data_IF_749369020361
#
_entry.id   IF_749369020361
#
_cell.length_a   1.000
_cell.length_b   1.000
_cell.length_c   1.000
_cell.angle_alpha   90.00
_cell.angle_beta   90.00
_cell.angle_gamma   90.00
#
_symmetry.space_group_name_H-M   'P 1'
#
loop_
_entity.id
_entity.type
_entity.pdbx_description
1 polymer ?
#
# COMPACT_ATOMS: atom_id res chain seq x y z
N UNK A 1 5.14 5.44 -18.41
CA UNK A 1 6.27 6.01 -17.98
C UNK A 1 6.61 6.09 -16.40
N UNK A 2 7.01 4.73 -16.16
CA UNK A 2 7.23 4.47 -14.60
C UNK A 2 7.98 5.59 -14.12
N UNK A 3 7.45 5.97 -13.10
CA UNK A 3 8.18 7.23 -12.00
C UNK A 3 9.05 6.11 -11.23
N UNK A 4 10.35 6.95 -10.91
CA UNK A 4 11.15 5.64 -10.00
C UNK A 4 10.74 6.65 -8.67
N UNK A 5 10.25 5.69 -7.50
CA UNK A 5 9.90 6.38 -5.81
C UNK A 5 11.15 7.88 -5.63
N UNK A 6 12.39 7.28 -5.47
CA UNK A 6 13.17 8.03 -4.95
C UNK A 6 13.36 9.14 -5.80
N UNK A 7 13.52 9.35 -6.75
CA UNK A 7 13.35 10.47 -7.91
C UNK A 7 12.79 11.18 -7.73
N UNK A 8 11.30 10.66 -7.86
CA UNK A 8 10.09 11.23 -7.90
C UNK A 8 10.07 12.35 -6.19
N UNK A 9 10.90 11.26 -4.88
CA UNK A 9 11.03 11.93 -3.34
C UNK A 9 11.56 13.44 -3.77
N UNK A 10 13.05 13.23 -4.44
CA UNK A 10 13.71 14.01 -4.24
C UNK A 10 13.47 15.34 -4.91
N UNK A 11 12.59 14.96 -5.98
CA UNK A 11 12.15 16.69 -6.81
C UNK A 11 11.35 16.72 -5.98
N UNK A 12 10.20 16.57 -5.23
CA UNK A 12 9.18 16.74 -4.20
C UNK A 12 10.23 17.96 -3.71
N UNK A 13 11.33 17.15 -3.11
CA UNK A 13 11.51 17.60 -1.75
C UNK A 13 12.63 19.40 -2.25
N UNK A 14 13.23 18.79 -3.38
CA UNK A 14 13.58 20.18 -3.81
C UNK A 14 12.40 21.07 -4.30
N UNK A 15 11.70 21.23 -4.96
CA UNK A 15 10.28 21.95 -4.99
C UNK A 15 9.71 22.36 -3.96
N UNK A 16 9.63 21.89 -2.69
CA UNK A 16 9.41 22.01 -1.90
C UNK A 16 10.45 22.98 -0.78
N UNK A 17 11.55 22.90 -0.92
CA UNK A 17 12.19 23.88 -0.46
C UNK A 17 12.56 25.03 -1.10
N UNK A 18 12.91 25.10 -2.23
CA UNK A 18 12.69 26.23 -3.20
C UNK A 18 11.18 26.81 -3.06
N UNK A 19 10.43 26.44 -3.03
CA UNK A 19 8.87 27.13 -2.32
C UNK A 19 8.84 27.91 -1.21
N UNK A 20 9.62 27.19 0.03
CA UNK A 20 9.96 28.20 0.80
C UNK A 20 10.29 29.24 0.83
N UNK A 21 11.89 29.07 -0.08
CA UNK A 21 12.31 30.37 0.09
C UNK A 21 11.75 31.42 -1.13
N UNK A 22 10.99 30.91 -1.87
CA UNK A 22 10.14 32.29 -2.20
C UNK A 22 9.28 32.61 -1.53
N UNK A 23 8.57 31.77 -0.31
CA UNK A 23 7.30 32.73 0.33
C UNK A 23 8.10 33.20 1.48
N UNK A 24 8.91 33.27 1.98
CA UNK A 24 9.42 34.16 2.55
C UNK A 24 10.75 35.14 2.10
N UNK A 25 10.29 36.10 1.55
CA UNK A 25 11.96 36.97 1.13
C UNK A 25 11.88 38.16 1.78
N UNK A 26 13.05 37.84 2.51
CA UNK A 26 13.76 38.21 3.53
C UNK A 26 14.55 39.69 2.61
N UNK A 27 14.52 40.75 3.01
CA UNK A 27 15.13 42.20 2.63
C UNK A 27 16.45 41.74 2.95
N UNK A 28 17.09 41.45 3.98
CA UNK A 28 18.64 40.89 4.49
C UNK A 28 18.93 40.04 3.89
N UNK A 29 20.11 40.47 2.89
CA UNK A 29 20.95 39.01 2.89
C UNK A 29 21.85 38.49 3.23
N UNK A 30 21.98 38.70 4.83
CA UNK A 30 22.73 37.65 5.40
C UNK A 30 21.54 37.03 5.65
N UNK A 31 20.54 37.50 6.52
CA UNK A 31 19.69 36.62 6.87
C UNK A 31 18.74 35.67 6.04
N UNK A 32 18.73 35.66 4.27
CA UNK A 32 18.12 35.15 3.36
C UNK A 32 19.16 33.78 3.35
N UNK A 33 20.30 34.52 3.24
CA UNK A 33 21.59 33.24 2.85
C UNK A 33 21.62 31.95 4.35
N UNK A 34 21.34 32.51 5.89
CA UNK A 34 21.27 31.72 6.39
C UNK A 34 20.16 30.78 6.74
N UNK A 35 18.69 31.61 6.23
CA UNK A 35 17.16 30.74 6.02
C UNK A 35 17.89 29.36 4.82
N UNK A 36 18.40 30.01 3.76
CA UNK A 36 18.37 29.19 2.78
C UNK A 36 19.30 27.92 3.31
N UNK A 37 20.59 28.19 3.89
CA UNK A 37 21.08 27.56 4.51
C UNK A 37 20.46 26.28 5.36
N UNK A 38 19.83 27.15 5.93
CA UNK A 38 19.48 26.53 7.90
C UNK A 38 17.99 25.39 7.27
N UNK A 39 17.39 25.39 5.88
CA UNK A 39 16.48 25.11 5.45
C UNK A 39 16.70 23.27 4.71
N UNK A 40 18.34 23.87 4.21
CA UNK A 40 18.54 22.74 3.32
C UNK A 40 19.45 21.35 3.78
N UNK A 41 20.23 22.08 5.81
CA UNK A 41 21.20 21.53 5.97
C UNK A 41 19.96 20.57 7.33
N UNK A 42 19.02 20.89 7.65
CA UNK A 42 18.36 20.89 8.57
C UNK A 42 17.00 19.88 8.08
N UNK A 43 17.08 18.48 8.59
CA UNK A 43 16.18 17.20 8.73
C UNK A 43 14.97 18.07 9.36
N UNK A 44 14.71 19.25 9.42
CA UNK A 44 13.68 19.68 10.07
C UNK A 44 12.47 19.66 9.39
N UNK A 45 12.26 19.80 7.97
CA UNK A 45 11.57 20.22 7.11
C UNK A 45 10.87 19.19 6.20
N UNK A 46 12.00 18.35 5.91
CA UNK A 46 11.51 17.02 5.18
C UNK A 46 12.64 16.21 5.91
N UNK A 47 12.19 14.89 5.79
CA UNK A 47 12.51 13.40 6.65
C UNK A 47 12.52 12.29 5.70
N UNK A 48 13.61 11.88 5.79
CA UNK A 48 13.50 10.82 4.82
C UNK A 48 14.39 10.66 3.01
N UNK A 49 14.49 10.40 2.25
CA UNK A 49 13.02 9.09 1.54
C UNK A 49 13.05 8.07 2.85
N UNK A 50 11.60 7.88 2.62
CA UNK A 50 11.53 6.29 3.62
C UNK A 50 11.26 5.59 2.25
N UNK A 51 11.52 3.79 2.62
CA UNK A 51 10.78 3.12 1.56
C UNK A 51 10.00 2.59 2.69
N UNK A 52 9.01 2.11 2.33
CA UNK A 52 7.79 0.99 3.08
C UNK A 52 7.77 0.33 1.66
N UNK A 53 7.99 -0.91 2.01
CA UNK A 53 7.99 -1.86 1.13
C UNK A 53 6.29 -3.25 1.50
N UNK A 54 5.18 -3.10 1.52
CA UNK A 54 4.29 -4.01 1.56
C UNK A 54 4.52 -5.28 0.46
N UNK A 55 4.27 -6.30 1.04
CA UNK A 55 5.02 -7.49 0.72
C UNK A 55 3.46 -8.30 -0.27
N UNK A 56 3.11 -8.87 -0.89
CA UNK A 56 1.96 -9.21 -1.43
C UNK A 56 1.57 -9.84 -0.53
N UNK A 57 0.27 -10.26 -0.52
CA UNK A 57 -0.37 -11.61 0.21
C UNK A 57 0.05 -12.81 -0.55
N UNK A 58 -0.05 -13.76 0.53
CA UNK A 58 0.08 -15.24 0.11
C UNK A 58 -1.48 -15.55 -0.27
N UNK A 59 -0.94 -16.31 -2.06
CA UNK A 59 -2.35 -16.85 -2.52
C UNK A 59 -2.55 -18.78 -1.85
N UNK A 60 -2.92 -18.88 -2.27
CA UNK A 60 -3.46 -20.48 -1.67
C UNK A 60 -4.79 -21.05 -2.65
N UNK A 61 -5.65 -21.89 -2.36
CA UNK A 61 -6.80 -22.49 -3.55
C UNK A 61 -7.48 -21.66 -3.79
N UNK A 62 -7.98 -22.09 -5.09
CA UNK A 62 -9.15 -21.08 -5.49
C UNK A 62 -10.37 -21.63 -4.84
N UNK A 63 -11.46 -21.03 -5.40
CA UNK A 63 -12.99 -21.40 -5.04
C UNK A 63 -12.92 -23.35 -5.89
N UNK A 64 -12.12 -23.36 -7.21
CA UNK A 64 -12.65 -24.54 -8.13
C UNK A 64 -12.06 -25.64 -7.09
N UNK A 65 -10.43 -25.41 -6.54
CA UNK A 65 -9.87 -26.20 -5.69
C UNK A 65 -10.52 -26.76 -4.24
N UNK A 66 -11.89 -25.66 -3.90
CA UNK A 66 -11.89 -25.94 -2.60
C UNK A 66 -13.17 -26.19 -2.52
N UNK A 67 -13.92 -26.53 -3.88
CA UNK A 67 -15.45 -27.19 -4.13
C UNK A 67 -14.75 -29.11 -4.70
N UNK A 68 -13.38 -29.13 -5.62
CA UNK A 68 -13.00 -30.37 -5.64
C UNK A 68 -12.89 -31.15 -4.51
N UNK A 69 -12.43 -29.93 -3.14
CA UNK A 69 -11.77 -31.11 -1.99
C UNK A 69 -13.12 -31.00 -0.88
N UNK A 70 -14.24 -30.77 -1.69
CA UNK A 70 -15.35 -30.80 -0.86
C UNK A 70 -15.72 -30.19 0.20
N UNK A 71 -14.57 -28.98 0.34
CA UNK A 71 -14.69 -27.69 1.29
C UNK A 71 -16.08 -27.03 1.31
N UNK A 72 -16.35 -26.69 -0.32
CA UNK A 72 -17.41 -25.79 -0.92
C UNK A 72 -18.33 -26.32 -1.62
N UNK A 73 -19.76 -26.30 -2.08
CA UNK A 73 -20.76 -26.79 -2.52
C UNK A 73 -20.44 -26.58 -3.91
N UNK A 74 -20.85 -27.35 -5.11
CA UNK A 74 -20.24 -27.42 -6.30
C UNK A 74 -21.18 -26.15 -6.75
N UNK A 75 -22.54 -25.49 -5.83
CA UNK A 75 -23.54 -24.76 -6.60
C UNK A 75 -22.49 -23.08 -6.43
N UNK A 76 -21.19 -22.97 -5.93
CA UNK A 76 -19.98 -21.83 -5.84
C UNK A 76 -19.78 -21.31 -7.51
N UNK A 77 -19.66 -22.57 -8.35
CA UNK A 77 -19.36 -22.34 -9.76
C UNK A 77 -20.69 -21.38 -10.50
N UNK A 78 -21.55 -21.25 -9.93
CA UNK A 78 -22.64 -20.66 -10.54
C UNK A 78 -22.83 -19.01 -10.13
N UNK A 79 -21.85 -18.62 -8.91
CA UNK A 79 -21.62 -17.38 -8.47
C UNK A 79 -20.64 -16.90 -9.29
N UNK A 80 -20.22 -17.08 -10.39
CA UNK A 80 -19.29 -16.48 -11.01
C UNK A 80 -19.34 -14.83 -11.36
N UNK A 81 -18.54 -14.13 -11.05
CA UNK A 81 -18.64 -12.64 -11.44
C UNK A 81 -17.30 -11.89 -12.00
N UNK A 82 -17.20 -11.01 -12.03
CA UNK A 82 -15.86 -10.34 -12.40
C UNK A 82 -15.14 -10.06 -11.04
N UNK A 83 -15.73 -9.76 -9.85
CA UNK A 83 -15.44 -9.73 -8.29
C UNK A 83 -15.21 -11.46 -8.16
N UNK A 84 -15.91 -12.15 -7.86
CA UNK A 84 -15.55 -13.40 -7.56
C UNK A 84 -15.30 -14.69 -9.13
N UNK A 85 -14.21 -14.87 -9.20
CA UNK A 85 -13.29 -15.40 -10.36
C UNK A 85 -13.02 -16.73 -9.91
N UNK A 86 -13.80 -17.71 -10.44
CA UNK A 86 -14.18 -19.31 -9.97
C UNK A 86 -12.65 -19.76 -9.76
N UNK A 87 -11.58 -19.78 -10.80
CA UNK A 87 -10.42 -20.08 -11.00
C UNK A 87 -9.15 -19.21 -10.49
N UNK A 88 -9.38 -18.11 -9.57
CA UNK A 88 -8.37 -17.06 -9.00
C UNK A 88 -8.12 -17.89 -8.20
N UNK A 89 -6.92 -17.46 -8.00
CA UNK A 89 -6.59 -18.09 -6.41
C UNK A 89 -6.81 -16.65 -5.20
N UNK A 90 -7.09 -17.56 -4.07
CA UNK A 90 -7.40 -16.59 -2.96
C UNK A 90 -6.69 -16.36 -2.29
N UNK A 91 -6.62 -15.14 -1.33
CA UNK A 91 -5.35 -15.29 -0.05
C UNK A 91 -5.55 -16.73 0.64
N UNK A 92 -4.30 -16.88 1.11
CA UNK A 92 -4.35 -17.81 2.33
C UNK A 92 -5.26 -17.74 3.45
N UNK A 93 -5.40 -16.62 4.05
CA UNK A 93 -6.24 -16.20 5.12
C UNK A 93 -7.39 -16.16 4.86
N UNK A 94 -8.06 -16.28 3.44
CA UNK A 94 -9.55 -15.74 2.85
C UNK A 94 -9.74 -17.95 3.32
N UNK A 95 -8.98 -18.57 2.20
CA UNK A 95 -9.06 -19.72 2.96
C UNK A 95 -9.39 -20.18 4.37
N UNK A 96 -7.86 -20.14 4.47
CA UNK A 96 -8.12 -20.35 6.43
C UNK A 96 -9.61 -20.19 7.39
N UNK A 97 -10.39 -18.54 6.36
CA UNK A 97 -11.67 -18.11 6.93
C UNK A 97 -12.74 -19.44 6.23
N UNK A 98 -12.83 -19.28 4.89
CA UNK A 98 -13.98 -20.00 4.63
C UNK A 98 -13.79 -21.79 5.40
N UNK A 99 -12.65 -22.55 5.51
CA UNK A 99 -12.64 -23.45 6.24
C UNK A 99 -13.15 -23.53 7.48
N UNK A 100 -12.89 -22.28 8.45
CA UNK A 100 -13.27 -22.39 9.42
C UNK A 100 -14.66 -22.15 9.60
N UNK A 101 -15.60 -20.94 8.74
CA UNK A 101 -16.58 -20.67 8.82
C UNK A 101 -17.53 -21.80 8.01
N UNK A 102 -17.44 -23.14 7.47
CA UNK A 102 -17.75 -24.05 7.07
C UNK A 102 -17.71 -25.25 8.04
N UNK A 103 -16.65 -25.36 9.03
CA UNK A 103 -16.80 -25.75 10.70
C UNK A 103 -17.81 -24.99 11.55
N UNK A 104 -18.35 -24.20 11.06
CA UNK A 104 -19.46 -23.71 12.24
C UNK A 104 -18.81 -22.76 12.94
N UNK A 105 -17.52 -22.49 13.23
CA UNK A 105 -16.99 -21.67 13.87
C UNK A 105 -16.94 -20.31 13.67
N UNK A 106 -17.37 -19.30 14.49
CA UNK A 106 -17.22 -17.89 14.58
C UNK A 106 -15.94 -17.20 14.26
N UNK A 107 -15.75 -16.31 13.39
CA UNK A 107 -14.29 -16.03 13.35
C UNK A 107 -14.45 -14.30 12.86
N UNK A 108 -13.32 -13.73 13.36
CA UNK A 108 -13.31 -12.12 13.45
C UNK A 108 -12.11 -12.32 12.08
N UNK A 109 -11.83 -11.29 11.12
CA UNK A 109 -10.87 -10.98 9.86
C UNK A 109 -10.61 -9.95 10.07
N UNK A 110 -9.49 -9.74 10.10
CA UNK A 110 -8.63 -8.15 10.29
C UNK A 110 -7.49 -8.10 9.45
N UNK A 111 -7.85 -7.65 8.44
CA UNK A 111 -6.58 -7.84 7.50
C UNK A 111 -6.78 -6.04 6.90
N UNK A 112 -5.33 -5.66 6.43
CA UNK A 112 -4.82 -4.44 5.39
C UNK A 112 -6.09 -4.11 4.51
N UNK A 113 -6.12 -2.96 4.16
CA UNK A 113 -7.32 -2.69 3.16
C UNK A 113 -6.82 -3.17 1.70
N UNK A 114 -7.39 -3.68 1.07
CA UNK A 114 -7.70 -4.84 -0.36
C UNK A 114 -7.22 -5.92 -0.87
N UNK A 115 -7.48 -6.65 0.50
CA UNK A 115 -7.65 -8.04 0.77
C UNK A 115 -8.88 -8.76 0.40
#
# INVERSE_FOLDING_TARGET
MAIHPIIATENIRTTYINYLKTIKPFQDEELRKEFAQAIETQDMLVKGPFLQIALPYKTDKSIHGLVDEGVLSPRFEQLCSEALQYDRPLYAHQVKAICKAVKGRNLVVSTGTGS
#
